data_IF_284885909533
#
_entry.id   IF_284885909533
#
_cell.length_a   1.000
_cell.length_b   1.000
_cell.length_c   1.000
_cell.angle_alpha   90.00
_cell.angle_beta   90.00
_cell.angle_gamma   90.00
#
_symmetry.space_group_name_H-M   'P 1'
#
loop_
_entity.id
_entity.type
_entity.pdbx_description
1 polymer ?
#
# COMPACT_ATOMS: atom_id res chain seq x y z
N UNK A 1 -11.07 -7.72 -10.86
CA UNK A 1 -9.78 -7.36 -9.17
C UNK A 1 -9.03 -7.94 -9.17
N UNK A 2 -8.51 -9.43 -9.69
CA UNK A 2 -7.45 -10.04 -9.88
C UNK A 2 -6.12 -9.21 -10.09
N UNK A 3 -6.00 -8.47 -11.43
CA UNK A 3 -4.98 -7.63 -11.71
C UNK A 3 -4.74 -6.59 -10.50
N UNK A 4 -5.68 -5.59 -9.79
CA UNK A 4 -5.55 -4.67 -9.25
C UNK A 4 -4.91 -5.29 -7.92
N UNK A 5 -5.18 -6.51 -7.42
CA UNK A 5 -4.39 -6.94 -6.43
C UNK A 5 -3.06 -8.03 -6.59
N UNK A 6 -2.91 -7.76 -8.14
CA UNK A 6 -1.25 -8.73 -7.88
C UNK A 6 -0.26 -7.44 -8.30
N UNK A 7 -1.28 -6.43 -8.36
CA UNK A 7 -0.38 -5.09 -8.56
C UNK A 7 -0.29 -4.79 -7.27
N UNK A 8 -0.63 -4.30 -6.74
CA UNK A 8 -0.57 -4.37 -4.79
C UNK A 8 0.57 -4.83 -4.39
N UNK A 9 0.32 -6.54 -4.32
CA UNK A 9 0.54 -7.41 -4.15
C UNK A 9 2.24 -7.11 -4.48
N UNK A 10 2.83 -6.83 -5.59
CA UNK A 10 3.63 -6.60 -6.14
C UNK A 10 4.57 -5.54 -5.79
N UNK A 11 3.79 -4.27 -6.04
CA UNK A 11 4.36 -2.78 -4.94
C UNK A 11 4.41 -2.78 -3.49
N UNK A 12 3.76 -3.82 -2.92
CA UNK A 12 4.12 -4.01 -1.53
C UNK A 12 5.46 -4.97 -1.28
N UNK A 13 5.53 -6.04 -1.89
CA UNK A 13 7.13 -6.72 -2.15
C UNK A 13 7.91 -6.16 -2.59
N UNK A 14 8.14 -5.06 -3.38
CA UNK A 14 9.11 -4.09 -3.86
C UNK A 14 9.67 -2.97 -2.84
N UNK A 15 8.17 -2.45 -2.30
CA UNK A 15 8.48 -1.37 -1.18
C UNK A 15 9.39 -2.05 0.26
N UNK A 16 8.27 -3.20 0.34
CA UNK A 16 9.43 -3.89 1.42
C UNK A 16 11.05 -4.91 1.00
N UNK A 17 11.54 -4.51 -0.16
CA UNK A 17 12.12 -5.73 -1.00
C UNK A 17 13.52 -4.52 -1.08
N UNK A 18 12.95 -3.18 -0.71
CA UNK A 18 13.62 -2.46 -0.75
C UNK A 18 14.81 -2.07 0.65
N UNK A 19 13.54 -2.61 1.63
CA UNK A 19 13.90 -2.17 2.76
C UNK A 19 14.58 -3.72 3.57
N UNK A 20 15.66 -4.30 3.36
CA UNK A 20 16.73 -5.51 4.02
C UNK A 20 16.13 -6.00 5.04
N UNK A 21 15.05 -6.67 5.16
CA UNK A 21 13.84 -7.56 6.04
C UNK A 21 14.13 -6.16 7.30
N UNK A 22 14.05 -5.22 7.15
CA UNK A 22 14.04 -4.67 8.45
C UNK A 22 13.41 -4.57 9.45
N UNK A 23 13.94 -4.58 10.87
CA UNK A 23 13.20 -5.26 11.90
C UNK A 23 11.66 -4.23 11.90
N UNK A 24 10.88 -4.85 11.80
CA UNK A 24 9.51 -4.33 12.05
C UNK A 24 9.10 -4.54 13.46
N UNK A 25 9.06 -3.27 13.98
CA UNK A 25 8.75 -2.99 15.64
C UNK A 25 7.63 -3.08 15.42
N UNK A 26 6.22 -4.02 16.15
CA UNK A 26 5.09 -3.71 16.17
C UNK A 26 4.93 -2.60 17.77
N UNK A 27 4.16 -1.78 17.14
CA UNK A 27 3.70 -0.17 18.82
C UNK A 27 2.25 -1.10 19.09
N UNK A 28 1.50 -1.62 18.54
CA UNK A 28 0.37 -1.81 19.03
C UNK A 28 -0.72 -2.26 18.61
N UNK A 29 -1.99 -2.56 18.72
CA UNK A 29 -3.17 -2.67 17.95
C UNK A 29 -4.81 -1.62 18.39
N UNK A 30 -5.18 -1.24 17.64
CA UNK A 30 -6.63 -0.80 18.27
C UNK A 30 -7.78 -1.85 17.37
N UNK A 31 -8.79 -2.13 17.76
CA UNK A 31 -10.05 -2.63 17.45
C UNK A 31 -11.26 -2.31 17.60
N UNK A 32 -11.91 -1.95 16.60
CA UNK A 32 -13.26 -0.93 16.78
C UNK A 32 -14.04 -1.99 15.25
N UNK A 33 -15.03 -3.09 16.06
CA UNK A 33 -16.45 -3.55 15.75
C UNK A 33 -15.44 -4.35 14.12
N UNK A 34 -15.86 -4.48 13.35
CA UNK A 34 -15.09 -4.97 11.69
C UNK A 34 -13.95 -4.61 11.38
N UNK A 35 -13.20 -3.25 12.33
CA UNK A 35 -12.05 -2.69 12.01
C UNK A 35 -10.96 -2.92 12.78
N UNK A 36 -9.53 -3.26 12.41
CA UNK A 36 -8.58 -2.90 13.49
C UNK A 36 -7.36 -1.98 12.49
N UNK A 37 -6.87 -1.30 13.47
CA UNK A 37 -5.35 -0.73 13.03
C UNK A 37 -4.53 -0.85 13.68
N UNK A 38 -3.18 -1.91 12.83
CA UNK A 38 -2.15 -2.84 13.63
C UNK A 38 -0.73 -1.27 12.98
N UNK A 39 -0.47 -0.64 14.16
CA UNK A 39 0.47 0.22 14.11
C UNK A 39 2.15 -0.48 14.58
N UNK A 40 2.71 -0.71 13.54
CA UNK A 40 4.29 -0.66 13.36
C UNK A 40 5.72 0.51 12.96
N UNK A 41 6.64 -0.11 13.28
CA UNK A 41 7.81 1.23 12.71
C UNK A 41 8.98 -0.13 12.63
N UNK A 42 9.04 0.78 10.84
CA UNK A 42 10.81 -0.04 10.20
C UNK A 42 11.71 0.68 9.66
N UNK A 43 12.92 0.54 10.44
CA UNK A 43 14.62 1.06 10.27
C UNK A 43 14.49 0.99 8.54
N UNK A 44 14.27 1.94 8.22
CA UNK A 44 14.81 2.36 6.73
C UNK A 44 16.09 2.73 6.59
N UNK A 45 17.29 1.69 7.05
CA UNK A 45 18.65 2.21 6.88
C UNK A 45 19.17 3.43 7.29
N UNK A 46 19.95 4.00 7.18
CA UNK A 46 20.41 5.32 6.98
C UNK A 46 19.50 6.42 6.66
N UNK A 47 18.70 6.29 6.42
CA UNK A 47 17.09 7.59 6.30
C UNK A 47 16.34 7.27 7.14
N UNK A 48 16.48 6.68 8.47
CA UNK A 48 15.72 6.85 9.80
C UNK A 48 14.84 5.49 9.86
N UNK A 49 13.45 6.06 10.73
CA UNK A 49 12.08 5.14 10.86
C UNK A 49 11.23 5.68 9.53
N UNK A 50 10.48 4.78 9.24
CA UNK A 50 8.83 4.70 8.74
C UNK A 50 7.85 4.11 9.66
N UNK A 51 6.68 5.26 9.91
CA UNK A 51 5.43 4.42 10.67
C UNK A 51 4.88 3.70 9.58
N UNK A 52 4.46 2.60 9.93
CA UNK A 52 3.29 2.19 9.30
C UNK A 52 1.87 1.33 10.13
N UNK A 53 0.98 1.55 9.58
CA UNK A 53 -0.18 1.18 9.64
C UNK A 53 -0.99 0.11 9.18
N UNK A 54 -1.31 -0.96 8.93
CA UNK A 54 -2.34 -1.76 8.43
C UNK A 54 -3.70 -1.27 8.90
N UNK A 55 -4.66 -1.40 7.88
CA UNK A 55 -6.27 -1.11 8.40
C UNK A 55 -6.54 -2.65 8.21
N UNK A 56 -6.82 -3.10 8.72
CA UNK A 56 -7.79 -4.31 8.63
C UNK A 56 -9.66 -4.12 8.70
N UNK A 57 -10.13 -5.37 7.77
CA UNK A 57 -11.59 -5.32 7.79
C UNK A 57 -11.70 -6.86 8.13
N UNK A 58 -12.33 -7.26 8.94
CA UNK A 58 -13.17 -8.62 9.63
C UNK A 58 -14.13 -8.53 8.56
N UNK A 59 -13.87 -10.30 7.87
CA UNK A 59 -15.27 -10.88 6.92
C UNK A 59 -14.82 -12.21 7.24
N UNK A 60 -16.20 -12.76 7.27
CA UNK A 60 -16.09 -13.84 8.09
C UNK A 60 -15.50 -14.42 8.83
N UNK A 61 -15.55 -14.25 9.43
CA UNK A 61 -14.52 -14.44 11.08
C UNK A 61 -12.90 -14.43 10.62
N UNK A 62 -12.55 -13.18 9.40
CA UNK A 62 -11.45 -13.32 9.23
C UNK A 62 -10.46 -12.04 9.02
N UNK A 63 -9.85 -11.23 9.41
CA UNK A 63 -9.34 -10.20 9.10
C UNK A 63 -8.24 -10.50 7.97
N UNK A 64 -8.35 -9.59 7.13
CA UNK A 64 -7.61 -9.00 5.76
C UNK A 64 -7.26 -7.50 6.06
N UNK A 65 -5.82 -7.50 5.58
CA UNK A 65 -5.62 -6.19 5.31
C UNK A 65 -6.10 -5.57 4.28
N UNK A 66 -6.59 -4.37 4.12
CA UNK A 66 -7.37 -3.77 2.54
C UNK A 66 -6.35 -2.20 2.92
N UNK A 67 -5.80 -1.68 3.35
CA UNK A 67 -4.85 -0.63 3.02
C UNK A 67 -3.83 -0.37 3.85
N UNK A 68 -2.64 0.25 3.36
CA UNK A 68 -1.46 -0.06 4.44
C UNK A 68 -1.08 1.79 4.67
N UNK A 69 -0.87 2.73 5.24
CA UNK A 69 -0.33 3.37 5.37
C UNK A 69 0.93 3.85 5.26
N UNK A 70 1.90 4.47 5.21
CA UNK A 70 3.10 4.44 5.21
C UNK A 70 3.34 6.27 5.54
N UNK A 71 3.96 6.43 6.19
CA UNK A 71 3.92 7.66 7.12
C UNK A 71 3.12 8.77 6.69
N UNK A 72 1.99 8.33 7.00
CA UNK A 72 0.55 9.18 6.91
C UNK A 72 0.19 8.70 5.36
N UNK A 73 0.76 8.53 4.69
CA UNK A 73 0.12 8.25 3.19
C UNK A 73 -0.37 6.73 2.58
N UNK A 74 -1.47 6.76 3.05
CA UNK A 74 -2.15 5.58 2.69
C UNK A 74 -1.99 5.23 0.85
N UNK A 75 -1.72 3.64 0.75
CA UNK A 75 -1.34 3.24 -0.49
C UNK A 75 -2.72 3.34 -1.12
N UNK A 76 -3.75 3.01 -1.17
CA UNK A 76 -4.98 2.80 -1.97
C UNK A 76 -5.40 4.19 -2.19
N UNK A 77 -5.22 5.08 -1.32
CA UNK A 77 -5.40 6.29 -1.50
C UNK A 77 -4.36 7.09 -2.77
N UNK A 78 -3.38 6.74 -2.46
CA UNK A 78 -1.85 6.86 -3.70
C UNK A 78 -2.10 6.56 -5.29
N UNK A 79 -3.19 5.50 -5.38
CA UNK A 79 -3.22 4.57 -6.17
C UNK A 79 -4.32 5.03 -6.92
N UNK A 80 -5.48 5.22 -5.94
CA UNK A 80 -6.65 5.61 -6.61
C UNK A 80 -6.34 7.03 -7.62
N UNK A 81 -5.21 8.32 -6.82
CA UNK A 81 -4.99 9.50 -7.22
C UNK A 81 -4.52 9.42 -8.61
N UNK A 82 -3.95 8.07 -8.71
CA UNK A 82 -2.84 8.50 -9.90
C UNK A 82 -3.70 7.43 -10.84
N UNK A 83 -4.35 6.57 -10.88
CA UNK A 83 -5.53 6.20 -11.47
C UNK A 83 -6.36 6.95 -12.02
N UNK A 84 -6.81 7.63 -11.16
CA UNK A 84 -7.97 9.10 -11.51
C UNK A 84 -6.88 9.81 -12.34
N UNK A 85 -6.01 10.39 -12.30
CA UNK A 85 -4.66 11.39 -12.99
C UNK A 85 -4.53 10.50 -14.79
N UNK A 86 -4.26 9.64 -14.65
CA UNK A 86 -4.22 8.85 -16.26
C UNK A 86 -5.71 9.00 -16.71
N UNK A 87 -6.79 8.45 -16.15
CA UNK A 87 -8.29 8.43 -16.89
C UNK A 87 -8.95 9.66 -16.86
N UNK A 88 -7.75 10.86 -16.49
CA UNK A 88 -8.27 12.16 -17.30
C UNK A 88 -7.73 12.46 -18.43
N UNK A 89 -6.82 11.70 -19.09
CA UNK A 89 -6.26 11.95 -20.01
C UNK A 89 -6.32 10.91 -20.75
N UNK A 90 -6.50 9.47 -20.50
CA UNK A 90 -6.34 8.05 -21.13
C UNK A 90 -7.75 7.59 -21.14
N UNK A 91 -7.80 6.78 -22.36
CA UNK A 91 -9.12 5.49 -22.26
C UNK A 91 -8.89 4.84 -21.21
N UNK A 92 -10.50 4.27 -20.58
CA UNK A 92 -9.95 2.26 -19.42
C UNK A 92 -9.18 1.35 -19.74
N UNK A 93 -8.99 1.40 -21.64
CA UNK A 93 -8.06 0.21 -22.11
C UNK A 93 -6.70 0.97 -22.04
N UNK A 94 -6.42 1.56 -22.08
CA UNK A 94 -4.83 2.47 -21.54
C UNK A 94 -4.34 2.07 -20.22
N UNK A 95 -5.42 2.13 -19.09
CA UNK A 95 -4.70 1.52 -17.73
C UNK A 95 -4.46 0.49 -17.61
N UNK A 96 -5.52 -0.16 -18.04
CA UNK A 96 -5.22 -1.87 -18.49
C UNK A 96 -4.35 -2.32 -18.41
N UNK A 97 -3.62 -1.30 -19.83
CA UNK A 97 -2.26 -2.12 -20.72
C UNK A 97 -1.37 -1.44 -19.69
N UNK A 98 -1.59 -0.01 -19.04
CA UNK A 98 -0.55 0.02 -18.40
C UNK A 98 -0.21 -0.48 -16.20
N UNK A 99 -1.10 -1.38 -16.44
CA UNK A 99 -1.39 -2.46 -14.75
C UNK A 99 -0.77 -3.71 -15.37
N UNK A 100 -0.66 -4.04 -17.22
CA UNK A 100 -0.25 -4.90 -17.82
C UNK A 100 1.07 -4.69 -17.98
N UNK A 101 1.81 -3.35 -18.35
CA UNK A 101 3.28 -3.16 -18.31
C UNK A 101 3.85 -3.46 -17.71
N UNK A 102 3.45 -3.04 -16.59
CA UNK A 102 4.27 -3.01 -15.32
C UNK A 102 4.82 -1.79 -14.93
N UNK A 103 4.28 -0.65 -15.27
CA UNK A 103 4.96 0.63 -14.99
C UNK A 103 4.30 1.24 -14.13
N UNK A 104 3.01 0.97 -13.44
CA UNK A 104 2.44 1.52 -12.19
C UNK A 104 3.75 1.90 -11.40
N UNK A 105 5.08 1.27 -11.12
CA UNK A 105 5.27 1.83 -10.58
C UNK A 105 5.60 3.35 -10.39
N UNK A 106 5.44 4.04 -9.46
CA UNK A 106 5.03 5.32 -8.74
C UNK A 106 5.67 5.47 -7.45
N UNK A 107 6.95 5.42 -7.08
CA UNK A 107 7.53 5.64 -5.97
C UNK A 107 7.12 6.80 -5.19
N UNK A 108 6.26 6.59 -4.43
CA UNK A 108 5.77 7.83 -3.06
C UNK A 108 6.39 9.55 -3.55
N UNK A 109 6.03 10.21 -3.74
CA UNK A 109 6.59 11.37 -4.28
C UNK A 109 6.32 12.43 -3.08
N UNK A 110 7.36 12.34 -2.23
CA UNK A 110 7.66 13.04 -1.20
C UNK A 110 7.89 14.55 -2.02
N UNK A 111 7.09 15.58 -1.74
CA UNK A 111 6.66 16.86 -1.93
C UNK A 111 6.52 17.48 -0.30
#
# INVERSE_FOLDING_TARGET
VRLFTDLLERSYLTALGHFPLATISFEGEMVSGPYALVSSRIAVGRRGTASLEYRLLETDGRWAVYDIVVDGVSLVLSYRSQFNSILRTSRFTELLDRMRSREAYVTPRND
#
